data_IF_553658536110
#
_entry.id   IF_553658536110
#
_cell.length_a   1.000
_cell.length_b   1.000
_cell.length_c   1.000
_cell.angle_alpha   90.00
_cell.angle_beta   90.00
_cell.angle_gamma   90.00
#
_symmetry.space_group_name_H-M   'P 1'
#
loop_
_entity.id
_entity.type
_entity.pdbx_description
1 polymer ?
#
# COMPACT_ATOMS: atom_id res chain seq x y z
N UNK A 1 5.85 -4.76 -3.66
CA UNK A 1 5.76 -3.16 -3.60
C UNK A 1 5.03 -2.70 -5.00
N UNK A 2 3.37 -1.88 -4.87
CA UNK A 2 3.11 -1.66 -5.82
C UNK A 2 3.38 -0.08 -6.76
N UNK A 3 2.96 -0.48 -7.82
CA UNK A 3 3.69 1.30 -8.02
C UNK A 3 2.32 1.49 -9.34
N UNK A 4 3.03 2.34 -10.04
CA UNK A 4 1.98 2.56 -11.30
C UNK A 4 2.25 3.03 -12.40
N UNK A 5 2.09 2.74 -13.80
CA UNK A 5 2.47 3.28 -14.97
C UNK A 5 1.80 4.21 -15.40
N UNK A 6 2.56 5.38 -16.28
CA UNK A 6 2.36 6.36 -16.70
C UNK A 6 1.04 6.91 -17.20
N UNK A 7 0.22 5.74 -17.27
CA UNK A 7 -1.45 5.63 -17.85
C UNK A 7 -2.47 5.81 -16.86
N UNK A 8 -1.63 5.16 -15.34
CA UNK A 8 -2.17 5.24 -14.21
C UNK A 8 -2.27 3.83 -13.39
N UNK A 9 -2.37 2.83 -14.30
CA UNK A 9 -2.40 1.44 -14.34
C UNK A 9 -1.76 0.85 -12.62
N UNK A 10 -1.60 0.01 -12.06
CA UNK A 10 -1.45 -0.07 -11.31
C UNK A 10 -0.60 -1.91 -11.56
N UNK A 11 0.77 -1.96 -10.77
CA UNK A 11 1.63 -3.02 -10.63
C UNK A 11 2.06 -3.24 -10.03
N UNK A 12 2.56 -4.83 -9.99
CA UNK A 12 3.74 -5.36 -8.64
C UNK A 12 4.86 -5.15 -8.90
N UNK A 13 5.76 -4.08 -8.80
CA UNK A 13 7.14 -3.76 -9.19
C UNK A 13 8.00 -5.25 -8.68
N UNK A 14 7.82 -5.36 -6.86
CA UNK A 14 9.10 -6.28 -6.33
C UNK A 14 7.68 -6.92 -5.86
N UNK A 15 7.91 -8.38 -6.39
CA UNK A 15 7.46 -9.72 -5.26
C UNK A 15 8.31 -10.35 -5.13
N UNK A 16 8.82 -10.41 -3.32
CA UNK A 16 9.89 -11.75 -3.28
C UNK A 16 9.68 -12.43 -2.05
N UNK A 17 9.98 -13.36 -2.00
CA UNK A 17 9.70 -14.28 -1.51
C UNK A 17 11.57 -14.03 -0.19
N UNK A 18 11.40 -13.72 1.16
CA UNK A 18 12.05 -13.31 2.28
C UNK A 18 12.68 -14.90 2.43
N UNK A 19 13.96 -15.11 1.71
CA UNK A 19 14.41 -16.03 2.60
C UNK A 19 15.67 -15.79 3.76
N UNK A 20 15.26 -16.38 4.78
CA UNK A 20 16.30 -15.73 5.99
C UNK A 20 17.66 -16.79 5.96
N UNK A 21 18.45 -16.72 5.59
CA UNK A 21 19.91 -17.46 6.06
C UNK A 21 20.57 -16.65 7.37
N UNK A 22 20.14 -17.48 8.28
CA UNK A 22 20.69 -17.48 9.26
C UNK A 22 22.09 -16.86 9.63
N UNK A 23 22.52 -15.60 9.67
CA UNK A 23 24.19 -15.02 10.09
C UNK A 23 23.90 -14.38 11.16
N UNK A 24 23.26 -14.60 12.55
CA UNK A 24 23.23 -13.71 13.29
C UNK A 24 21.40 -14.39 14.45
N UNK A 25 21.99 -13.62 15.46
CA UNK A 25 20.63 -14.33 16.38
C UNK A 25 19.57 -13.28 15.95
N UNK A 26 19.83 -12.26 15.15
CA UNK A 26 18.77 -11.60 14.53
C UNK A 26 19.02 -11.22 12.71
N UNK A 27 17.81 -11.74 12.42
CA UNK A 27 17.34 -11.44 10.56
C UNK A 27 16.97 -10.51 10.13
N UNK A 28 17.60 -9.76 9.67
CA UNK A 28 16.94 -8.21 9.25
C UNK A 28 16.94 -8.07 8.25
N UNK A 29 15.54 -7.91 7.68
CA UNK A 29 15.71 -7.49 6.10
C UNK A 29 14.86 -6.06 5.82
N UNK A 30 15.28 -5.16 5.03
CA UNK A 30 15.26 -4.27 4.22
C UNK A 30 13.84 -4.32 3.51
N UNK A 31 12.58 -4.09 3.61
CA UNK A 31 11.45 -4.24 2.85
C UNK A 31 11.45 -2.97 1.87
N UNK A 32 10.97 -2.03 2.22
CA UNK A 32 11.70 -0.89 1.56
C UNK A 32 11.67 0.15 2.07
N UNK A 33 12.63 1.36 0.82
CA UNK A 33 13.38 2.38 2.26
C UNK A 33 12.56 3.47 0.86
N UNK A 34 12.47 4.98 1.26
CA UNK A 34 12.52 6.06 0.43
C UNK A 34 13.56 6.61 1.03
N UNK A 35 14.23 7.54 -0.33
CA UNK A 35 14.84 8.62 -0.09
C UNK A 35 14.29 10.53 0.20
N UNK A 36 13.31 10.38 0.14
CA UNK A 36 12.53 11.76 1.04
C UNK A 36 11.05 11.19 1.18
N UNK A 37 10.87 11.99 2.62
CA UNK A 37 9.32 11.64 3.26
C UNK A 37 8.99 13.27 3.19
N UNK A 38 7.94 13.27 3.19
CA UNK A 38 6.83 12.70 2.28
C UNK A 38 7.45 13.20 0.71
N UNK A 39 7.13 11.70 0.10
CA UNK A 39 8.07 11.71 -1.84
C UNK A 39 7.36 13.11 -2.17
N UNK A 40 8.23 13.85 -3.31
CA UNK A 40 7.98 14.79 -4.15
C UNK A 40 6.88 14.59 -5.03
N UNK A 41 6.88 13.55 -5.52
CA UNK A 41 5.75 13.35 -6.39
C UNK A 41 5.27 12.18 -6.34
N UNK A 42 3.74 11.99 -6.35
CA UNK A 42 2.89 10.85 -6.22
C UNK A 42 2.96 10.28 -7.80
N UNK A 43 2.63 8.80 -7.99
CA UNK A 43 2.42 8.19 -9.21
C UNK A 43 0.63 8.82 -9.87
N UNK A 44 0.55 8.56 -10.80
CA UNK A 44 -0.73 8.49 -11.30
C UNK A 44 -1.55 7.64 -10.74
N UNK A 45 -2.93 8.45 -10.49
CA UNK A 45 -3.92 7.07 -10.51
C UNK A 45 -5.36 7.48 -11.10
N UNK A 46 -6.20 7.18 -11.44
CA UNK A 46 -7.36 7.08 -11.92
C UNK A 46 -8.79 6.48 -11.56
N UNK A 47 -8.66 5.90 -10.49
CA UNK A 47 -9.99 5.50 -9.62
C UNK A 47 -10.44 6.52 -8.82
N UNK A 48 -10.85 6.09 -7.60
CA UNK A 48 -11.52 6.59 -6.60
C UNK A 48 -10.87 7.51 -5.53
N UNK A 49 -10.48 8.26 -5.25
CA UNK A 49 -10.05 8.94 -4.36
C UNK A 49 -10.68 8.72 -2.76
N UNK A 50 -9.98 8.19 -1.70
CA UNK A 50 -10.49 7.67 -0.80
C UNK A 50 -9.15 8.74 0.24
N UNK A 51 -10.71 9.80 0.91
CA UNK A 51 -10.29 10.83 1.74
C UNK A 51 -10.05 10.03 3.07
N UNK A 52 -9.11 9.61 3.53
CA UNK A 52 -8.48 9.01 4.53
C UNK A 52 -6.95 8.93 4.87
N UNK A 53 -6.51 9.78 3.99
CA UNK A 53 -4.93 10.19 4.17
C UNK A 53 -4.69 10.69 5.35
N UNK A 54 -3.29 10.71 6.06
CA UNK A 54 -2.77 11.80 7.31
C UNK A 54 -2.54 12.50 6.04
N UNK A 55 -2.14 14.11 7.07
CA UNK A 55 -1.51 15.14 6.05
C UNK A 55 -0.23 15.05 5.66
N UNK A 56 -0.12 15.90 4.53
CA UNK A 56 0.98 15.82 4.13
C UNK A 56 2.49 15.96 5.17
N UNK A 57 3.12 14.68 4.76
CA UNK A 57 4.23 14.94 6.49
C UNK A 57 3.58 14.09 7.42
N UNK A 58 2.96 14.07 8.14
CA UNK A 58 2.30 12.75 9.13
C UNK A 58 2.49 11.98 8.69
N UNK A 59 3.31 11.45 9.91
CA UNK A 59 3.02 9.69 9.69
C UNK A 59 2.03 9.21 10.83
N UNK A 60 1.21 7.91 10.50
CA UNK A 60 0.29 7.36 11.10
C UNK A 60 0.42 5.83 11.52
N UNK A 61 0.62 5.68 12.28
CA UNK A 61 0.90 3.83 12.55
C UNK A 61 -0.50 3.19 13.37
N UNK A 62 -1.01 2.37 13.03
CA UNK A 62 -2.21 1.58 13.18
C UNK A 62 -2.73 0.34 12.88
N UNK A 63 -3.41 -0.44 13.71
CA UNK A 63 -4.20 -1.57 13.41
C UNK A 63 -5.30 -1.37 13.16
N UNK A 64 -5.61 -2.19 12.08
CA UNK A 64 -6.60 -2.09 11.26
C UNK A 64 -7.77 -3.86 11.49
N UNK A 65 -8.71 -3.70 11.64
CA UNK A 65 -9.49 -5.04 11.61
C UNK A 65 -10.57 -4.82 10.61
N UNK A 66 -10.45 -6.10 9.78
CA UNK A 66 -11.19 -6.30 8.52
C UNK A 66 -12.19 -7.00 8.27
N UNK A 67 -13.48 -6.73 8.52
CA UNK A 67 -14.50 -7.79 8.08
C UNK A 67 -14.63 -9.24 7.29
N UNK A 68 -15.00 -9.95 7.88
CA UNK A 68 -15.10 -11.60 6.95
C UNK A 68 -14.82 -11.08 5.48
N UNK A 69 -14.48 -11.26 4.54
CA UNK A 69 -15.53 -11.27 2.73
C UNK A 69 -15.97 -9.83 2.47
N UNK A 70 -15.07 -9.37 3.38
CA UNK A 70 -15.71 -7.57 2.74
C UNK A 70 -14.57 -7.42 1.31
N UNK A 71 -15.67 -6.45 0.66
CA UNK A 71 -14.27 -6.20 -0.84
C UNK A 71 -14.61 -4.69 -0.42
N UNK A 72 -12.85 -3.85 -0.77
CA UNK A 72 -12.98 -2.36 -0.74
C UNK A 72 -13.11 -2.17 -2.34
N UNK A 73 -13.78 -1.46 -2.70
CA UNK A 73 -13.41 -1.24 -3.99
C UNK A 73 -12.22 -0.23 -4.56
N UNK A 74 -11.95 -0.21 -6.09
CA UNK A 74 -10.79 0.20 -6.63
C UNK A 74 -10.75 1.92 -5.88
N UNK A 75 -9.64 2.08 -5.09
CA UNK A 75 -9.60 3.36 -5.11
C UNK A 75 -7.99 3.94 -4.82
N UNK A 76 -7.67 5.20 -4.58
CA UNK A 76 -6.72 5.55 -4.33
C UNK A 76 -6.38 6.69 -3.45
N UNK A 77 -5.47 6.46 -2.52
CA UNK A 77 -5.06 7.84 -1.27
C UNK A 77 -3.57 8.23 -1.57
N UNK A 78 -3.67 9.65 -1.12
CA UNK A 78 -2.55 10.44 -1.19
C UNK A 78 -1.40 9.97 -0.24
N UNK A 79 -1.24 8.80 0.24
CA UNK A 79 -0.10 8.35 1.35
C UNK A 79 0.79 7.43 0.67
N UNK A 80 1.71 6.84 1.57
CA UNK A 80 2.54 5.84 0.73
C UNK A 80 2.28 5.40 2.10
N UNK A 81 2.06 3.71 2.15
CA UNK A 81 1.09 2.94 3.30
C UNK A 81 1.99 1.76 3.03
N UNK A 82 2.65 1.21 4.44
CA UNK A 82 3.34 0.21 4.76
C UNK A 82 2.26 -0.55 5.41
N UNK A 83 1.89 -2.04 4.61
CA UNK A 83 0.87 -3.11 5.09
C UNK A 83 2.00 -4.44 5.75
N UNK A 84 1.42 -4.74 6.74
CA UNK A 84 1.43 -6.03 7.25
C UNK A 84 0.69 -6.99 8.10
N UNK A 85 0.33 -8.07 7.07
CA UNK A 85 -1.00 -8.87 7.78
C UNK A 85 -0.15 -9.49 8.76
N UNK A 86 -1.09 -9.07 10.56
CA UNK A 86 -1.24 -9.81 11.33
C UNK A 86 -1.76 -11.31 11.70
N UNK A 87 -2.89 -11.39 11.13
CA UNK A 87 -3.94 -12.70 11.38
C UNK A 87 -4.70 -12.33 9.93
N UNK A 88 -5.29 -13.56 9.86
CA UNK A 88 -6.23 -13.55 8.45
C UNK A 88 -5.73 -13.55 7.38
N UNK A 89 -6.69 -13.13 6.25
CA UNK A 89 -6.15 -12.95 4.92
C UNK A 89 -6.78 -11.88 3.85
N UNK A 90 -5.93 -11.35 2.85
CA UNK A 90 -6.70 -10.18 2.72
C UNK A 90 -5.68 -10.46 1.22
N UNK A 91 -6.45 -9.93 -0.17
CA UNK A 91 -6.16 -10.14 -0.97
C UNK A 91 -5.92 -8.43 -1.91
N UNK A 92 -4.55 -7.74 -2.00
CA UNK A 92 -4.19 -7.21 -2.94
C UNK A 92 -4.79 -6.99 -4.46
N UNK A 93 -5.30 -5.88 -4.93
CA UNK A 93 -6.09 -6.09 -6.51
C UNK A 93 -5.25 -4.70 -6.82
N UNK A 94 -4.77 -5.03 -7.98
CA UNK A 94 -4.05 -4.51 -8.83
C UNK A 94 -4.34 -4.34 -10.32
N UNK A 95 -4.27 -3.55 -11.41
CA UNK A 95 -4.46 -3.52 -12.91
C UNK A 95 -3.51 -4.97 -13.42
N UNK A 96 -2.99 -5.14 -13.12
CA UNK A 96 -1.69 -6.39 -13.50
C UNK A 96 -2.06 -7.85 -12.47
N UNK A 97 -2.99 -7.84 -11.67
CA UNK A 97 -3.38 -9.14 -11.15
C UNK A 97 -3.96 -8.49 -10.16
N UNK A 98 -3.94 -10.21 -9.52
CA UNK A 98 -4.58 -10.29 -7.47
C UNK A 98 -3.39 -10.84 -6.52
N UNK A 99 -3.21 -10.30 -5.41
CA UNK A 99 -1.72 -10.56 -5.01
C UNK A 99 -2.32 -10.87 -3.10
N UNK A 100 -2.57 -12.50 -2.95
CA UNK A 100 -3.27 -12.67 -1.80
C UNK A 100 -2.01 -12.38 -0.72
N UNK A 101 -2.04 -12.03 0.26
CA UNK A 101 -1.48 -11.77 1.58
C UNK A 101 -1.70 -12.33 2.54
N UNK A 102 -1.23 -13.55 3.59
CA UNK A 102 -1.37 -14.49 4.73
C UNK A 102 -0.46 -13.36 5.68
N UNK A 103 -1.13 -13.95 7.02
CA UNK A 103 -0.18 -13.63 8.05
C UNK A 103 1.30 -13.83 8.55
N UNK A 104 1.96 -12.56 8.32
CA UNK A 104 3.59 -12.08 8.26
C UNK A 104 3.75 -12.04 6.91
N UNK A 105 2.58 -11.95 5.65
CA UNK A 105 3.14 -11.04 4.63
C UNK A 105 2.77 -9.77 4.38
N UNK A 106 3.74 -8.61 3.41
CA UNK A 106 4.12 -7.63 3.71
C UNK A 106 3.68 -6.72 2.50
N UNK A 107 2.93 -5.47 2.27
CA UNK A 107 3.18 -4.85 1.26
C UNK A 107 2.99 -3.38 1.28
N UNK A 108 3.66 -2.65 0.23
CA UNK A 108 4.04 -1.11 0.05
C UNK A 108 3.02 -0.52 -0.87
N UNK A 109 2.02 -0.23 -0.74
CA UNK A 109 1.09 0.70 -1.67
C UNK A 109 1.38 2.14 -1.75
N UNK A 110 2.39 2.39 -2.94
CA UNK A 110 2.41 3.91 -2.95
C UNK A 110 1.37 4.70 -3.77
N UNK A 111 0.05 4.90 -3.42
CA UNK A 111 -0.58 6.34 -3.89
C UNK A 111 -1.48 5.69 -5.11
N UNK A 112 -1.07 4.40 -5.33
CA UNK A 112 -1.51 3.52 -7.03
C UNK A 112 -3.15 3.15 -6.74
N UNK A 113 -3.57 2.76 -7.61
CA UNK A 113 -5.27 2.40 -7.81
C UNK A 113 -5.23 0.81 -6.76
N UNK A 114 -5.63 0.71 -6.21
CA UNK A 114 -6.03 -0.01 -5.47
C UNK A 114 -7.45 -0.79 -5.09
N UNK A 115 -7.30 -1.92 -4.90
CA UNK A 115 -8.66 -3.05 -4.09
C UNK A 115 -8.04 -3.97 -2.61
N UNK A 116 -9.18 -4.33 -1.64
CA UNK A 116 -8.76 -4.73 -1.40
C UNK A 116 -10.06 -6.14 -1.05
N UNK A 117 -9.82 -7.32 -0.79
CA UNK A 117 -10.70 -8.30 -0.55
C UNK A 117 -10.11 -9.01 0.06
N UNK A 118 -11.03 -9.06 1.01
CA UNK A 118 -10.82 -9.93 2.80
C UNK A 118 -10.98 -11.17 2.41
N UNK A 119 -10.10 -12.08 2.84
CA UNK A 119 -10.56 -13.31 3.18
C UNK A 119 -11.64 -13.86 4.32
N UNK A 120 -12.11 -14.95 4.26
CA UNK A 120 -13.37 -15.29 4.81
C UNK A 120 -13.60 -15.55 6.33
N UNK A 121 -11.95 -15.14 6.99
CA UNK A 121 -11.63 -15.35 8.59
C UNK A 121 -11.63 -13.90 8.95
N UNK A 122 -11.95 -13.07 8.24
CA UNK A 122 -11.27 -11.64 8.44
C UNK A 122 -9.72 -11.39 8.33
N UNK A 123 -9.08 -9.84 8.11
CA UNK A 123 -7.79 -9.65 8.71
C UNK A 123 -7.39 -8.46 9.87
N UNK A 124 -6.74 -8.67 10.09
CA UNK A 124 -6.28 -7.94 10.90
C UNK A 124 -4.34 -7.36 10.37
N UNK A 125 -4.57 -5.91 10.24
CA UNK A 125 -3.38 -5.56 9.44
C UNK A 125 -2.66 -4.22 10.06
N UNK A 126 -1.50 -4.53 10.73
CA UNK A 126 -0.57 -3.48 10.74
C UNK A 126 -0.19 -2.38 9.76
N UNK A 127 -0.69 -1.09 9.91
CA UNK A 127 -0.30 -0.03 9.12
C UNK A 127 0.75 1.31 9.30
N UNK A 128 1.63 1.55 8.32
CA UNK A 128 2.09 2.61 8.55
C UNK A 128 1.95 3.65 7.41
N UNK A 129 1.60 4.75 7.96
CA UNK A 129 1.08 5.26 6.52
C UNK A 129 2.12 6.94 6.65
N UNK A 130 2.24 7.55 5.35
CA UNK A 130 3.24 8.62 5.79
C UNK A 130 1.97 9.60 4.35
N UNK A 131 1.71 10.53 5.36
CA UNK A 131 0.99 11.43 4.22
C UNK A 131 1.58 11.88 3.15
N UNK A 132 0.97 12.17 1.91
CA UNK A 132 1.60 13.05 0.86
C UNK A 132 1.13 14.56 0.00
N UNK A 133 1.44 15.19 -0.52
CA UNK A 133 0.73 16.49 -1.08
C UNK A 133 -0.59 16.06 -1.73
N UNK A 134 -1.60 16.23 -1.70
CA UNK A 134 -2.70 16.54 -2.38
C UNK A 134 -2.23 16.41 -4.36
N UNK A 135 -3.12 15.11 -4.48
CA UNK A 135 -3.27 15.36 -6.13
C UNK A 135 -4.33 16.04 -6.48
N UNK A 136 -5.20 16.32 -5.97
CA UNK A 136 -6.55 17.44 -6.10
C UNK A 136 -6.43 18.66 -5.90
N UNK A 137 -5.00 19.23 -5.22
CA UNK A 137 -4.50 20.60 -5.22
C UNK A 137 -3.49 20.77 -5.91
N UNK A 138 -3.01 19.58 -7.14
CA UNK A 138 -2.13 19.79 -7.71
C UNK A 138 -2.14 21.08 -8.65
N UNK A 139 -0.58 21.47 -9.40
CA UNK A 139 -0.83 22.61 -10.16
C UNK A 139 -1.79 22.24 -11.66
N UNK A 140 -2.70 22.76 -11.57
CA UNK A 140 -3.19 22.49 -13.23
C UNK A 140 -1.98 22.59 -14.21
N UNK A 141 -2.10 21.08 -14.69
CA UNK A 141 -1.26 20.90 -15.84
C UNK A 141 -1.15 22.20 -16.38
N UNK A 142 -0.24 22.54 -16.96
CA UNK A 142 -0.01 23.54 -18.08
C UNK A 142 -0.75 23.13 -19.07
N UNK A 143 -1.42 23.92 -19.78
CA UNK A 143 -2.36 24.06 -20.83
C UNK A 143 -1.47 24.34 -22.35
#
# INVERSE_FOLDING_TARGET
MARSYDDGRSYAADVRVLTTEPASDIDISVLAATGTVPPVAMPAAVGTFMDNSPPPGILQWKLARFPPGHHYPIHFTDSIDFHTVVSGSITLGLADGSYPLLAGDCAVVAGVDHDWAVGPEGCAMLMMRVGTASRRDGPCAPS
#
